data_IF_828688349664
#
_entry.id   IF_828688349664
#
_cell.length_a   1.000
_cell.length_b   1.000
_cell.length_c   1.000
_cell.angle_alpha   90.00
_cell.angle_beta   90.00
_cell.angle_gamma   90.00
#
_symmetry.space_group_name_H-M   'P 1'
#
loop_
_entity.id
_entity.type
_entity.pdbx_description
1 polymer ?
#
# COMPACT_ATOMS: atom_id res chain seq x y z
N UNK A 1 9.63 10.55 25.16
CA UNK A 1 9.24 9.30 25.07
C UNK A 1 7.81 8.88 26.41
N UNK A 2 6.89 7.73 26.19
CA UNK A 2 6.15 7.66 26.91
C UNK A 2 6.73 5.59 26.60
N UNK A 3 6.30 5.26 28.07
CA UNK A 3 6.18 3.76 27.93
C UNK A 3 5.25 2.85 27.77
N UNK A 4 4.09 3.87 27.50
CA UNK A 4 2.99 3.10 26.76
C UNK A 4 2.16 4.23 25.58
N UNK A 5 1.59 4.15 24.89
CA UNK A 5 1.14 4.89 24.16
C UNK A 5 -0.65 3.87 23.13
N UNK A 6 -1.55 4.87 23.16
CA UNK A 6 -2.80 4.03 22.55
C UNK A 6 -3.21 5.16 21.21
N UNK A 7 -2.72 4.15 20.29
CA UNK A 7 -3.44 4.92 19.34
C UNK A 7 -4.80 4.24 18.82
N UNK A 8 -6.24 5.47 18.95
CA UNK A 8 -7.33 5.08 19.16
C UNK A 8 -8.05 5.78 18.01
N UNK A 9 -8.59 4.34 17.29
CA UNK A 9 -9.80 5.14 16.25
C UNK A 9 -8.82 4.92 14.66
N UNK A 10 -7.85 4.16 14.71
CA UNK A 10 -7.06 4.04 13.49
C UNK A 10 -7.35 3.51 12.36
N UNK A 11 -8.29 4.10 11.81
CA UNK A 11 -9.26 3.77 10.19
C UNK A 11 -9.19 4.96 9.70
N UNK A 12 -9.87 5.01 8.57
CA UNK A 12 -9.46 6.15 7.33
C UNK A 12 -10.38 6.83 7.48
N UNK A 13 -11.87 6.84 8.50
CA UNK A 13 -12.81 7.72 9.12
C UNK A 13 -12.37 8.84 10.07
N UNK A 14 -11.66 8.33 11.22
CA UNK A 14 -11.49 8.86 12.74
C UNK A 14 -9.87 9.20 12.56
N UNK A 15 -9.05 8.54 12.05
CA UNK A 15 -7.85 9.04 11.83
C UNK A 15 -7.09 9.48 10.40
N UNK A 16 -6.16 10.69 10.76
CA UNK A 16 -6.66 11.78 11.85
C UNK A 16 -7.98 11.95 12.25
N UNK A 17 -8.22 12.59 13.27
CA UNK A 17 -9.61 13.14 14.01
C UNK A 17 -9.76 14.24 12.93
N UNK A 18 -10.83 14.75 12.72
CA UNK A 18 -10.57 15.34 11.54
C UNK A 18 -10.58 16.84 12.34
N UNK A 19 -9.87 17.77 12.31
CA UNK A 19 -9.55 19.07 13.29
C UNK A 19 -11.06 20.00 12.68
N UNK A 20 -11.84 19.62 12.05
CA UNK A 20 -13.32 20.22 12.19
C UNK A 20 -13.87 20.75 13.28
N UNK A 21 -13.28 20.11 14.41
CA UNK A 21 -13.77 20.20 15.88
C UNK A 21 -13.22 21.46 16.67
N UNK A 22 -12.56 22.02 16.11
CA UNK A 22 -11.41 23.19 16.67
C UNK A 22 -11.61 24.67 16.03
N UNK A 23 -12.21 25.67 16.92
CA UNK A 23 -12.70 27.17 16.06
C UNK A 23 -11.53 27.93 15.45
N UNK A 24 -10.29 27.03 15.54
CA UNK A 24 -8.68 27.50 15.06
C UNK A 24 -8.75 27.12 13.90
N UNK A 25 -9.07 26.16 13.51
CA UNK A 25 -8.81 25.53 12.09
C UNK A 25 -9.35 26.35 10.50
N UNK A 26 -10.40 26.90 10.86
CA UNK A 26 -11.39 27.51 9.97
C UNK A 26 -10.27 28.74 9.83
N UNK A 27 -9.30 28.93 11.01
CA UNK A 27 -8.54 30.53 10.57
C UNK A 27 -7.70 30.52 9.42
N UNK A 28 -6.93 29.48 9.46
CA UNK A 28 -5.52 29.01 8.83
C UNK A 28 -5.75 28.54 7.49
N UNK A 29 -5.80 29.04 6.62
CA UNK A 29 -6.33 28.94 5.10
C UNK A 29 -5.90 27.53 4.55
N UNK A 30 -6.94 26.76 4.20
CA UNK A 30 -7.21 24.97 4.39
C UNK A 30 -6.62 25.08 2.46
N UNK A 31 -5.56 25.12 2.20
CA UNK A 31 -4.83 24.97 1.03
C UNK A 31 -3.76 24.10 1.11
N UNK A 32 -4.13 22.52 0.59
CA UNK A 32 -3.66 20.76 1.20
C UNK A 32 -3.38 20.56 2.47
N UNK A 33 -4.89 20.64 3.70
CA UNK A 33 -4.31 19.50 4.25
C UNK A 33 -4.39 17.76 3.96
N UNK A 34 -3.24 17.24 3.96
CA UNK A 34 -2.77 16.38 3.12
C UNK A 34 -3.27 15.48 4.52
N UNK A 35 -4.51 14.89 4.47
CA UNK A 35 -4.95 14.22 5.30
C UNK A 35 -3.84 12.77 5.60
N UNK A 36 -3.55 12.17 4.11
CA UNK A 36 -2.33 11.27 4.41
C UNK A 36 -1.40 11.48 5.25
N UNK A 37 -0.41 12.04 4.81
CA UNK A 37 0.79 12.50 5.35
C UNK A 37 0.67 13.21 6.91
N UNK A 38 -0.70 13.43 7.60
CA UNK A 38 -0.84 13.73 8.72
C UNK A 38 -0.81 12.30 9.48
N UNK A 39 -1.83 11.40 8.77
CA UNK A 39 -1.59 9.86 9.52
C UNK A 39 -0.81 9.60 8.91
N UNK A 40 0.45 9.35 8.45
CA UNK A 40 1.26 8.67 8.45
C UNK A 40 2.27 9.31 10.25
N UNK A 41 2.26 10.83 9.68
CA UNK A 41 3.01 11.68 10.69
C UNK A 41 2.69 10.94 11.96
N UNK A 42 1.55 10.90 12.29
CA UNK A 42 0.80 10.65 13.59
C UNK A 42 1.12 8.92 14.02
N UNK A 43 0.67 8.19 12.94
CA UNK A 43 1.10 6.97 12.97
C UNK A 43 2.71 6.71 13.14
N UNK A 44 4.01 7.18 12.45
CA UNK A 44 5.02 7.49 12.91
C UNK A 44 5.33 7.66 14.29
N UNK A 45 4.89 8.73 14.75
CA UNK A 45 4.71 9.09 15.85
C UNK A 45 4.55 8.12 17.45
N UNK A 46 3.56 7.53 17.14
CA UNK A 46 3.07 6.66 17.87
C UNK A 46 3.93 5.10 18.40
N UNK A 47 4.12 5.08 17.06
CA UNK A 47 5.34 3.59 17.07
C UNK A 47 6.68 4.09 17.62
N UNK A 48 7.19 5.43 17.19
CA UNK A 48 8.48 5.90 17.75
C UNK A 48 8.43 6.37 18.93
N UNK A 49 7.36 7.01 19.51
CA UNK A 49 7.39 7.17 21.20
C UNK A 49 6.93 6.19 21.97
N UNK A 50 6.56 4.90 22.10
CA UNK A 50 6.35 4.06 22.67
C UNK A 50 7.47 3.24 23.02
N UNK A 51 8.10 2.98 24.43
CA UNK A 51 9.26 2.51 24.80
C UNK A 51 8.31 0.92 24.82
N UNK A 52 7.54 0.28 25.42
CA UNK A 52 7.18 -0.88 25.77
C UNK A 52 5.84 -1.42 25.18
N UNK A 53 4.57 -0.56 25.32
CA UNK A 53 3.69 -1.13 24.52
C UNK A 53 2.80 0.32 23.71
N UNK A 54 2.66 -0.48 22.57
CA UNK A 54 1.84 0.41 21.60
C UNK A 54 0.06 -0.51 21.71
N UNK A 55 -0.50 0.54 21.66
CA UNK A 55 -2.10 -0.34 21.45
C UNK A 55 -2.40 0.10 20.48
N UNK A 56 -3.29 -0.26 19.66
CA UNK A 56 -4.25 -0.38 18.69
C UNK A 56 -5.36 -0.25 18.60
N UNK A 57 -6.51 0.63 18.36
CA UNK A 57 -8.06 0.22 18.38
C UNK A 57 -7.95 0.69 16.85
N UNK A 58 -9.10 -0.19 16.26
CA UNK A 58 -9.74 1.10 15.04
C UNK A 58 -10.73 0.17 15.01
N UNK A 59 -11.91 0.90 14.15
CA UNK A 59 -13.48 0.33 14.15
C UNK A 59 -13.96 0.40 12.55
N UNK A 60 -14.66 -0.72 12.38
CA UNK A 60 -14.64 -0.91 10.85
C UNK A 60 -13.96 -2.04 10.11
N UNK A 61 -14.28 -1.69 8.65
CA UNK A 61 -13.79 -3.20 7.60
C UNK A 61 -12.65 -2.80 7.27
N UNK A 62 -11.67 -1.36 7.20
CA UNK A 62 -10.93 -1.21 6.69
C UNK A 62 -9.69 -0.25 7.94
N UNK A 63 -8.70 -0.58 8.55
CA UNK A 63 -8.15 -0.13 9.44
C UNK A 63 -7.19 0.95 8.58
N UNK A 64 -6.07 1.80 9.39
CA UNK A 64 -5.30 2.62 8.76
C UNK A 64 -4.65 2.12 7.98
N UNK A 65 -4.12 2.79 6.41
CA UNK A 65 -3.32 2.04 5.71
C UNK A 65 -1.90 1.83 6.05
N UNK A 66 -1.54 2.42 7.24
CA UNK A 66 -0.26 2.06 7.45
C UNK A 66 -0.33 0.99 8.60
N UNK A 67 -1.03 0.32 8.72
CA UNK A 67 -1.15 -0.97 9.58
C UNK A 67 -0.86 -2.24 8.39
N UNK A 68 0.48 -2.97 8.66
CA UNK A 68 0.64 -3.80 7.64
C UNK A 68 -0.57 -5.80 7.71
N UNK A 69 -0.28 -5.95 6.80
CA UNK A 69 -1.62 -7.24 7.04
C UNK A 69 -1.01 -8.02 7.84
N UNK A 70 0.55 -8.15 8.31
CA UNK A 70 0.46 -9.16 9.34
C UNK A 70 0.51 -8.71 10.59
N UNK A 71 0.15 -7.29 10.80
CA UNK A 71 -0.13 -6.55 11.77
C UNK A 71 -1.14 -6.37 12.36
N UNK A 72 -2.58 -6.41 11.62
CA UNK A 72 -3.63 -7.05 11.11
C UNK A 72 -4.14 -9.11 12.28
N UNK A 73 -3.27 -9.33 11.23
CA UNK A 73 -3.57 -10.75 11.58
C UNK A 73 -3.25 -11.04 12.50
N UNK A 74 -1.70 -10.72 13.75
CA UNK A 74 -2.06 -10.94 14.99
C UNK A 74 -2.59 -9.91 15.74
N UNK A 75 -3.54 -9.33 15.36
CA UNK A 75 -4.93 -8.70 16.13
C UNK A 75 -6.03 -9.82 16.44
N UNK A 76 -6.05 -11.01 15.25
CA UNK A 76 -7.55 -11.58 15.27
C UNK A 76 -7.06 -13.21 15.32
N UNK A 77 -6.16 -13.34 16.62
CA UNK A 77 -5.83 -14.36 17.48
C UNK A 77 -5.52 -15.66 16.72
N UNK A 78 -4.40 -15.58 15.93
CA UNK A 78 -4.17 -16.60 14.93
C UNK A 78 -2.73 -16.94 15.98
N UNK A 79 -2.88 -17.46 17.23
CA UNK A 79 -1.86 -18.04 17.54
C UNK A 79 -1.93 -19.90 17.15
N UNK A 80 -1.50 -19.95 15.92
CA UNK A 80 -0.72 -21.59 15.73
C UNK A 80 -0.13 -20.97 14.29
N UNK A 81 0.94 -21.41 14.43
CA UNK A 81 1.97 -21.12 12.95
C UNK A 81 2.12 -20.30 12.37
N UNK A 82 2.56 -19.32 12.44
CA UNK A 82 2.88 -18.35 11.78
C UNK A 82 3.88 -18.60 10.41
N UNK A 83 3.86 -19.60 9.74
CA UNK A 83 4.52 -19.93 8.30
C UNK A 83 4.35 -18.41 7.55
N UNK A 84 5.62 -18.16 7.73
CA UNK A 84 6.10 -16.85 6.82
C UNK A 84 5.74 -17.09 5.22
N UNK A 85 4.41 -17.36 4.91
CA UNK A 85 4.14 -17.89 3.67
C UNK A 85 3.10 -16.94 3.31
N UNK A 86 3.52 -15.55 2.71
CA UNK A 86 3.00 -15.42 1.19
C UNK A 86 3.70 -13.80 0.95
N UNK A 87 4.01 -13.16 1.89
CA UNK A 87 4.62 -11.92 2.13
C UNK A 87 5.83 -11.95 1.20
N UNK A 88 6.53 -12.77 0.97
CA UNK A 88 8.02 -13.04 0.92
C UNK A 88 7.78 -13.04 -1.22
N UNK A 89 6.95 -14.07 -1.23
CA UNK A 89 6.43 -14.19 -2.77
C UNK A 89 6.20 -12.33 -3.77
N UNK A 90 4.61 -11.97 -2.86
CA UNK A 90 4.35 -11.12 -3.40
C UNK A 90 5.27 -9.76 -3.36
N UNK A 91 6.03 -9.66 -2.41
CA UNK A 91 7.13 -8.33 -2.57
C UNK A 91 8.08 -8.90 -3.45
N UNK A 92 8.64 -9.76 -3.34
CA UNK A 92 9.53 -10.32 -4.59
C UNK A 92 8.93 -9.93 -6.23
N UNK A 93 8.17 -10.51 -6.62
CA UNK A 93 7.25 -10.36 -7.67
C UNK A 93 7.18 -9.14 -8.25
N UNK A 94 6.07 -8.07 -7.09
CA UNK A 94 6.25 -6.99 -7.39
C UNK A 94 7.56 -5.64 -7.52
N UNK A 95 8.75 -6.47 -6.92
CA UNK A 95 10.01 -5.59 -6.76
C UNK A 95 10.77 -6.14 -8.28
N UNK A 96 10.41 -7.55 -8.73
CA UNK A 96 10.59 -7.81 -10.34
C UNK A 96 9.70 -6.90 -11.30
N UNK A 97 8.16 -6.54 -10.92
CA UNK A 97 7.89 -5.75 -11.80
C UNK A 97 8.15 -4.56 -11.82
N UNK A 98 8.51 -4.11 -10.63
CA UNK A 98 9.44 -2.52 -10.31
C UNK A 98 10.78 -2.32 -11.34
N UNK A 99 11.51 -3.20 -11.06
CA UNK A 99 12.75 -3.50 -11.72
C UNK A 99 12.24 -3.71 -13.34
N UNK A 100 11.57 -4.37 -14.16
CA UNK A 100 11.58 -4.60 -15.41
C UNK A 100 10.41 -2.77 -15.61
N UNK A 101 9.75 -2.41 -15.12
CA UNK A 101 9.39 -0.97 -15.26
C UNK A 101 10.45 -0.09 -15.09
N UNK A 102 11.40 -0.27 -14.28
CA UNK A 102 12.32 0.94 -14.93
C UNK A 102 13.24 0.24 -16.05
N UNK A 103 13.57 -0.65 -15.79
CA UNK A 103 14.60 -0.58 -17.06
C UNK A 103 14.13 -0.19 -18.66
N UNK A 104 12.24 -0.79 -18.28
CA UNK A 104 11.74 -0.35 -19.95
C UNK A 104 11.43 1.07 -20.55
N UNK A 105 11.80 1.94 -19.00
CA UNK A 105 10.89 3.24 -18.87
C UNK A 105 12.47 4.22 -19.20
N UNK A 106 13.85 3.78 -18.51
CA UNK A 106 15.08 4.27 -18.96
C UNK A 106 15.36 3.72 -20.79
N UNK A 107 15.09 2.76 -21.03
CA UNK A 107 15.00 2.27 -22.47
C UNK A 107 14.49 3.09 -23.70
N UNK A 108 12.99 3.38 -23.05
CA UNK A 108 12.12 3.97 -23.86
C UNK A 108 12.29 5.88 -23.99
N UNK A 109 13.46 6.19 -22.52
CA UNK A 109 13.07 7.60 -22.69
C UNK A 109 11.77 8.16 -21.76
N UNK A 110 10.72 7.54 -21.22
CA UNK A 110 9.74 7.85 -20.74
C UNK A 110 9.42 7.51 -19.25
N UNK A 111 8.37 8.39 -18.77
CA UNK A 111 8.16 7.92 -16.87
C UNK A 111 8.08 6.88 -16.76
N UNK A 112 8.02 5.97 -15.69
CA UNK A 112 8.08 4.39 -15.76
C UNK A 112 5.90 4.51 -15.56
N UNK A 113 5.79 5.80 -15.18
CA UNK A 113 4.08 5.54 -15.04
C UNK A 113 3.41 5.02 -16.45
N UNK A 114 4.13 5.91 -17.09
CA UNK A 114 3.44 5.93 -18.55
C UNK A 114 3.74 4.40 -19.32
N UNK A 115 4.65 3.54 -18.98
CA UNK A 115 4.68 2.27 -19.05
C UNK A 115 3.59 1.52 -18.32
N UNK A 116 3.33 1.43 -17.46
CA UNK A 116 2.23 0.67 -16.38
C UNK A 116 1.58 1.49 -15.07
N UNK A 117 0.81 1.69 -14.64
CA UNK A 117 0.91 2.58 -13.38
C UNK A 117 0.60 1.55 -11.97
N UNK A 118 0.77 1.85 -10.71
CA UNK A 118 1.14 1.61 -9.35
C UNK A 118 -0.22 0.93 -9.62
N UNK A 119 -1.34 1.32 -9.95
CA UNK A 119 -2.81 0.45 -9.47
C UNK A 119 -2.45 -1.31 -10.27
N UNK A 120 -2.20 -0.80 -11.84
CA UNK A 120 -1.77 -1.74 -12.93
C UNK A 120 -0.55 -2.96 -11.95
N UNK A 121 0.26 -2.48 -11.49
CA UNK A 121 1.53 -3.55 -10.86
C UNK A 121 0.64 -3.97 -9.70
N UNK A 122 0.06 -3.66 -9.09
CA UNK A 122 -0.63 -3.97 -7.51
C UNK A 122 -1.79 -5.33 -8.40
N UNK A 123 -2.48 -5.31 -9.49
CA UNK A 123 -3.12 -5.81 -9.76
C UNK A 123 -2.39 -7.26 -10.51
N UNK A 124 -1.45 -7.35 -11.43
CA UNK A 124 -0.57 -7.85 -11.74
C UNK A 124 0.20 -9.23 -10.28
N UNK A 125 0.53 -8.44 -9.63
CA UNK A 125 1.00 -8.84 -8.75
C UNK A 125 -0.04 -10.16 -7.21
N UNK A 126 -1.52 -9.27 -7.68
CA UNK A 126 -2.72 -9.56 -7.01
C UNK A 126 -2.73 -10.95 -8.26
N UNK A 127 -3.28 -11.13 -9.16
CA UNK A 127 -4.20 -12.07 -10.35
C UNK A 127 -3.27 -12.77 -10.56
N UNK A 128 -2.11 -12.68 -10.89
CA UNK A 128 -0.54 -13.45 -11.42
C UNK A 128 -0.99 -14.64 -12.53
N UNK A 129 -1.47 -13.21 -13.93
CA UNK A 129 -1.68 -13.79 -14.71
C UNK A 129 -0.77 -14.86 -15.87
N UNK A 130 -1.05 -15.79 -16.35
CA UNK A 130 -0.16 -16.69 -17.13
C UNK A 130 -0.15 -16.95 -18.67
N UNK A 131 -1.11 -16.20 -18.68
CA UNK A 131 -1.68 -15.80 -20.12
C UNK A 131 -2.14 -14.49 -20.73
N UNK A 132 -2.00 -14.05 -22.39
CA UNK A 132 -2.45 -13.23 -22.67
C UNK A 132 -3.90 -12.39 -22.33
N UNK A 133 -4.78 -13.69 -22.49
CA UNK A 133 -5.96 -13.74 -22.07
C UNK A 133 -6.16 -12.97 -20.90
N UNK A 134 -5.65 -13.46 -19.57
CA UNK A 134 -5.73 -13.09 -18.74
C UNK A 134 -5.33 -11.74 -18.61
N UNK A 135 -4.18 -11.19 -19.13
CA UNK A 135 -3.68 -9.59 -19.09
C UNK A 135 -4.80 -8.34 -19.31
N UNK A 136 -5.85 -9.10 -20.34
CA UNK A 136 -7.37 -8.26 -20.71
C UNK A 136 -8.12 -8.03 -19.35
N UNK A 137 -8.13 -8.76 -18.16
CA UNK A 137 -8.85 -8.50 -16.94
C UNK A 137 -7.80 -8.00 -15.76
N UNK A 138 -6.78 -7.25 -16.12
CA UNK A 138 -5.78 -6.44 -15.35
C UNK A 138 -6.28 -4.85 -15.52
N UNK A 139 -6.68 -4.50 -14.58
CA UNK A 139 -7.00 -2.98 -14.30
C UNK A 139 -5.81 -2.16 -14.70
N UNK A 140 -6.15 -1.52 -15.80
CA UNK A 140 -5.27 -0.19 -16.35
C UNK A 140 -4.09 -0.65 -17.58
N UNK A 141 -4.46 -1.62 -17.54
CA UNK A 141 -3.81 -2.78 -18.86
C UNK A 141 -4.36 -2.66 -20.52
N UNK A 142 -4.39 -1.70 -21.42
CA UNK A 142 -5.39 -1.82 -22.20
C UNK A 142 -4.55 -3.00 -23.62
N UNK A 143 -5.49 -2.79 -24.15
CA UNK A 143 -5.15 -4.08 -25.19
C UNK A 143 -3.78 -3.82 -26.16
N UNK A 144 -3.68 -2.27 -26.52
CA UNK A 144 -2.16 -1.62 -26.78
C UNK A 144 -0.94 -2.25 -26.20
N UNK A 145 -1.16 -1.98 -24.23
CA UNK A 145 0.03 -2.56 -24.67
C UNK A 145 -0.17 -3.97 -24.01
N UNK A 146 -0.58 -4.72 -24.01
CA UNK A 146 -0.72 -6.02 -24.01
C UNK A 146 0.16 -6.60 -25.11
N UNK A 147 -0.23 -5.92 -25.95
CA UNK A 147 0.05 -6.18 -27.60
C UNK A 147 1.76 -5.81 -27.86
N UNK A 148 1.97 -4.92 -26.77
CA UNK A 148 3.60 -4.37 -26.76
C UNK A 148 4.32 -4.87 -26.17
N UNK A 149 4.01 -5.33 -24.92
CA UNK A 149 4.80 -6.14 -23.82
C UNK A 149 3.81 -7.14 -22.90
N UNK A 150 3.05 -7.94 -23.39
CA UNK A 150 2.69 -8.51 -22.73
C UNK A 150 3.74 -9.60 -22.45
N UNK A 151 4.13 -9.83 -23.58
CA UNK A 151 5.09 -11.18 -23.34
C UNK A 151 6.31 -11.18 -22.30
N UNK A 152 7.05 -10.16 -22.52
CA UNK A 152 7.71 -9.61 -21.14
C UNK A 152 7.38 -9.24 -19.61
N UNK A 153 6.07 -9.10 -19.60
CA UNK A 153 4.92 -8.75 -18.39
C UNK A 153 4.91 -10.26 -17.74
N UNK A 154 4.67 -11.17 -18.94
CA UNK A 154 4.38 -12.70 -18.53
C UNK A 154 5.51 -13.64 -18.27
N UNK A 155 6.63 -13.16 -18.49
CA UNK A 155 8.41 -13.58 -18.76
C UNK A 155 9.05 -13.15 -17.29
N UNK A 156 8.31 -11.51 -16.73
CA UNK A 156 8.91 -11.31 -15.69
C UNK A 156 8.15 -11.95 -14.43
N UNK A 157 6.44 -12.33 -14.78
CA UNK A 157 6.23 -12.88 -13.63
C UNK A 157 6.33 -14.35 -13.45
N UNK A 158 7.07 -15.34 -14.48
CA UNK A 158 7.21 -16.63 -14.61
C UNK A 158 8.74 -16.60 -13.99
N UNK A 159 9.63 -15.44 -14.17
CA UNK A 159 10.75 -15.71 -13.22
C UNK A 159 11.55 -15.57 -11.89
#
# INVERSE_FOLDING_TARGET
EAEMVFLIGANNANFPCKGSEHPVVEMVKVEEYNKLEEERRLFYVAMSRAKLHLYISYTGKKPTNFMTSDMINMIDGGTENAGFKDQTSNNDIISKIREWRRLKSKEMGVPAFMIINDLTMMDLASKLPLTKLELNNIKGLGPTKIMRWGDEILNVLQS
#
